data_IF_159949631163
#
_entry.id   IF_159949631163
#
_cell.length_a   1.000
_cell.length_b   1.000
_cell.length_c   1.000
_cell.angle_alpha   90.00
_cell.angle_beta   90.00
_cell.angle_gamma   90.00
#
_symmetry.space_group_name_H-M   'P 1'
#
loop_
_entity.id
_entity.type
_entity.pdbx_description
1 polymer ?
#
# COMPACT_ATOMS: atom_id res chain seq x y z
N UNK A 1 -63.16 27.03 36.44
CA UNK A 1 -61.61 26.97 37.22
C UNK A 1 -60.95 26.48 36.34
N UNK A 2 -60.25 26.92 35.23
CA UNK A 2 -58.75 27.85 35.43
C UNK A 2 -57.62 27.21 35.06
N UNK A 3 -56.97 27.25 34.04
CA UNK A 3 -55.90 27.95 33.11
C UNK A 3 -54.93 26.77 33.60
N UNK A 4 -53.73 25.92 33.10
CA UNK A 4 -52.97 26.75 31.99
C UNK A 4 -52.16 25.84 31.46
N UNK A 5 -51.87 25.57 30.09
CA UNK A 5 -50.87 26.10 29.53
C UNK A 5 -49.48 24.95 29.06
N UNK A 6 -49.77 24.50 27.76
CA UNK A 6 -48.52 24.47 26.64
C UNK A 6 -47.00 23.33 26.39
N UNK A 7 -47.75 23.09 25.38
CA UNK A 7 -46.60 22.39 24.18
C UNK A 7 -45.85 21.07 24.48
N UNK A 8 -45.59 20.21 23.53
CA UNK A 8 -44.56 19.13 22.96
C UNK A 8 -43.51 19.33 22.61
N UNK A 9 -42.71 18.22 22.54
CA UNK A 9 -42.27 16.83 22.57
C UNK A 9 -40.56 16.81 22.52
N UNK A 10 -40.16 15.81 23.78
CA UNK A 10 -38.69 15.36 23.48
C UNK A 10 -38.31 14.36 24.49
N UNK A 11 -37.92 13.09 23.59
CA UNK A 11 -36.68 12.82 23.94
C UNK A 11 -36.85 12.06 22.48
N UNK A 12 -36.84 12.54 20.65
CA UNK A 12 -36.27 12.13 19.45
C UNK A 12 -34.48 12.77 19.60
N UNK A 13 -34.61 13.69 20.79
CA UNK A 13 -32.85 13.90 20.40
C UNK A 13 -32.42 13.25 20.64
N UNK A 14 -32.40 11.95 21.41
CA UNK A 14 -31.72 11.00 21.62
C UNK A 14 -31.36 10.23 21.46
N UNK A 15 -31.85 9.84 20.07
CA UNK A 15 -32.09 8.69 19.61
C UNK A 15 -30.99 9.56 18.30
N UNK A 16 -31.46 10.37 17.56
CA UNK A 16 -30.92 11.30 16.74
C UNK A 16 -29.32 11.60 17.00
N UNK A 17 -28.93 12.37 18.41
CA UNK A 17 -28.27 12.26 18.53
C UNK A 17 -26.99 10.90 18.84
N UNK A 18 -27.64 9.82 19.49
CA UNK A 18 -27.02 8.43 19.11
C UNK A 18 -26.87 7.79 17.65
N UNK A 19 -27.79 7.91 17.16
CA UNK A 19 -27.32 7.74 15.64
C UNK A 19 -26.24 8.53 14.45
N UNK A 20 -26.64 10.02 14.93
CA UNK A 20 -25.15 10.83 14.68
C UNK A 20 -24.40 10.97 15.58
N UNK A 21 -24.26 10.43 16.50
CA UNK A 21 -22.74 9.87 17.47
C UNK A 21 -22.28 8.14 16.97
N UNK A 22 -23.48 7.51 16.03
CA UNK A 22 -23.10 6.53 15.35
C UNK A 22 -22.20 6.85 14.33
N UNK A 23 -22.81 7.67 12.84
CA UNK A 23 -22.61 8.43 12.24
C UNK A 23 -21.30 9.76 12.12
N UNK A 24 -20.92 9.78 13.13
CA UNK A 24 -20.19 11.16 13.43
C UNK A 24 -18.73 10.35 14.48
N UNK A 25 -19.31 9.07 14.75
CA UNK A 25 -17.94 8.64 15.97
C UNK A 25 -17.66 6.75 15.01
N UNK A 26 -17.86 6.17 13.73
CA UNK A 26 -17.63 5.30 13.37
C UNK A 26 -16.09 5.56 12.75
N UNK A 27 -15.55 5.52 13.44
CA UNK A 27 -14.06 5.50 12.97
C UNK A 27 -13.72 3.83 12.65
N UNK A 28 -13.21 4.35 11.13
CA UNK A 28 -13.22 3.47 10.24
C UNK A 28 -13.05 1.94 11.25
N UNK A 29 -13.97 -0.05 11.09
CA UNK A 29 -13.68 -0.69 11.51
C UNK A 29 -12.29 -1.22 11.39
N UNK A 30 -11.63 -1.64 12.87
CA UNK A 30 -10.12 -1.98 12.30
C UNK A 30 -9.61 -3.04 11.34
N UNK A 31 -10.58 -3.93 10.83
CA UNK A 31 -10.31 -4.90 9.80
C UNK A 31 -10.46 -4.21 8.36
N UNK A 32 -10.88 -2.84 8.06
CA UNK A 32 -11.12 -2.16 6.99
C UNK A 32 -9.78 -0.90 7.38
N UNK A 33 -9.26 -0.48 8.24
CA UNK A 33 -8.19 0.09 8.55
C UNK A 33 -6.66 -0.87 8.13
N UNK A 34 -7.34 -2.31 8.67
CA UNK A 34 -5.86 -2.93 8.29
C UNK A 34 -5.74 -3.27 6.83
N UNK A 35 -7.19 -3.41 5.89
CA UNK A 35 -6.81 -3.83 4.64
C UNK A 35 -6.47 -2.33 3.85
N UNK A 36 -6.92 -1.38 3.84
CA UNK A 36 -5.93 0.17 4.23
C UNK A 36 -4.56 0.09 3.85
N UNK A 37 -4.02 -0.08 5.17
CA UNK A 37 -2.95 -0.23 5.18
C UNK A 37 -2.14 -0.92 4.50
N UNK A 38 -2.57 -2.32 4.88
CA UNK A 38 -1.87 -3.10 3.70
C UNK A 38 -1.91 -2.85 1.78
N UNK A 39 -3.30 -2.15 1.70
CA UNK A 39 -3.41 -1.83 0.19
C UNK A 39 -2.50 -0.87 -0.10
N UNK A 40 -2.03 0.27 0.61
CA UNK A 40 -1.01 1.49 0.64
C UNK A 40 0.54 1.03 0.65
N UNK A 41 0.77 -0.17 1.52
CA UNK A 41 2.04 -0.45 1.61
C UNK A 41 2.00 -1.34 0.27
N UNK A 42 1.40 -1.92 -0.17
CA UNK A 42 1.19 -2.49 -1.68
C UNK A 42 1.49 -1.55 -2.95
N UNK A 43 0.55 -0.22 -2.91
CA UNK A 43 0.72 0.40 -3.86
C UNK A 43 2.04 1.46 -3.85
N UNK A 44 2.49 1.85 -2.52
CA UNK A 44 3.67 2.61 -2.46
C UNK A 44 4.99 1.45 -3.21
N UNK A 45 4.74 0.49 -2.47
CA UNK A 45 5.91 -0.83 -3.06
C UNK A 45 6.15 -0.83 -4.64
N UNK A 46 5.00 -0.85 -5.25
CA UNK A 46 4.74 -1.09 -6.61
C UNK A 46 5.58 0.06 -7.26
N UNK A 47 4.92 1.10 -6.91
CA UNK A 47 5.27 2.49 -7.75
C UNK A 47 7.05 2.34 -6.72
N UNK A 48 7.53 2.15 -5.70
CA UNK A 48 9.21 2.28 -5.61
C UNK A 48 9.95 1.65 -6.28
N UNK A 49 9.34 0.06 -7.01
CA UNK A 49 9.97 -0.95 -7.50
C UNK A 49 9.54 -0.67 -9.27
N UNK A 50 8.62 0.44 -9.63
CA UNK A 50 9.02 0.84 -11.08
C UNK A 50 10.05 2.04 -11.17
N UNK A 51 10.17 3.12 -10.07
CA UNK A 51 11.21 3.78 -10.60
C UNK A 51 12.21 3.01 -10.09
N UNK A 52 12.73 2.32 -8.81
CA UNK A 52 14.04 1.34 -8.96
C UNK A 52 14.68 0.95 -10.21
N UNK A 53 13.47 0.35 -11.22
CA UNK A 53 13.63 -0.48 -12.40
C UNK A 53 14.30 0.28 -13.58
N UNK A 54 13.49 1.54 -13.71
CA UNK A 54 14.24 2.38 -14.99
C UNK A 54 15.48 3.30 -13.99
N UNK A 55 15.24 3.23 -12.63
CA UNK A 55 16.59 4.47 -12.47
C UNK A 55 17.77 3.57 -12.54
N UNK A 56 17.81 2.01 -12.50
CA UNK A 56 18.50 1.13 -12.88
C UNK A 56 19.33 0.69 -14.11
N UNK A 57 18.13 0.90 -14.91
CA UNK A 57 17.97 0.22 -16.14
C UNK A 57 17.58 0.69 -17.37
N UNK A 58 17.25 2.06 -17.10
CA UNK A 58 16.66 2.64 -18.16
C UNK A 58 15.50 2.32 -19.01
N UNK A 59 14.98 1.09 -18.65
CA UNK A 59 13.92 0.50 -19.25
C UNK A 59 12.80 1.57 -19.84
N UNK A 60 12.10 2.40 -19.74
CA UNK A 60 11.26 3.36 -20.74
C UNK A 60 9.77 2.81 -20.59
N UNK A 61 9.20 3.55 -20.80
CA UNK A 61 7.99 3.50 -20.81
C UNK A 61 7.41 2.16 -21.25
N UNK A 62 7.62 1.79 -22.73
CA UNK A 62 7.36 0.46 -23.26
C UNK A 62 7.69 -0.93 -22.12
N UNK A 63 8.89 -1.14 -22.01
CA UNK A 63 8.83 -2.19 -20.89
C UNK A 63 8.38 -2.46 -19.66
N UNK A 64 8.28 -0.59 -19.18
CA UNK A 64 8.20 -1.13 -17.75
C UNK A 64 6.29 -1.71 -17.71
N UNK A 65 5.70 -1.18 -18.72
CA UNK A 65 4.31 -1.57 -18.88
C UNK A 65 4.50 -3.16 -19.11
N UNK A 66 5.21 -3.74 -20.01
CA UNK A 66 5.31 -5.42 -19.56
C UNK A 66 5.62 -5.94 -18.34
N UNK A 67 6.28 -4.97 -17.20
CA UNK A 67 6.72 -5.60 -16.41
C UNK A 67 4.84 -5.26 -15.35
N UNK A 68 4.52 -4.60 -15.36
CA UNK A 68 3.70 -4.22 -14.30
C UNK A 68 2.34 -4.94 -15.46
N UNK A 69 2.04 -5.47 -16.01
CA UNK A 69 1.16 -6.54 -16.94
C UNK A 69 1.41 -7.84 -16.70
N UNK A 70 2.72 -8.16 -16.42
CA UNK A 70 2.89 -9.51 -15.73
C UNK A 70 3.28 -9.23 -14.44
N UNK A 71 3.28 -8.52 -13.92
CA UNK A 71 3.58 -8.17 -12.12
C UNK A 71 2.21 -8.78 -11.96
N UNK A 72 1.04 -8.31 -12.98
CA UNK A 72 -0.28 -7.94 -12.63
C UNK A 72 -0.66 -9.41 -12.91
N UNK A 73 -0.42 -10.29 -13.82
CA UNK A 73 -0.91 -11.38 -13.86
C UNK A 73 -0.41 -12.21 -12.87
N UNK A 74 1.12 -12.08 -12.23
CA UNK A 74 1.31 -12.85 -10.61
C UNK A 74 0.55 -12.50 -9.94
N UNK A 75 0.19 -11.23 -9.22
CA UNK A 75 -0.65 -11.00 -8.38
C UNK A 75 -2.11 -11.64 -8.49
N UNK A 76 -2.92 -11.32 -9.38
CA UNK A 76 -3.94 -12.24 -9.12
C UNK A 76 -3.54 -13.72 -9.41
N UNK A 77 -2.51 -14.32 -10.04
CA UNK A 77 -2.77 -15.61 -9.37
C UNK A 77 -2.43 -15.51 -7.98
N UNK A 78 -1.21 -14.99 -7.26
CA UNK A 78 -1.39 -15.14 -5.89
C UNK A 78 -2.96 -14.71 -5.22
N UNK A 79 -3.47 -14.00 -5.32
CA UNK A 79 -4.90 -13.57 -5.02
C UNK A 79 -5.85 -14.62 -4.75
N UNK A 80 -5.62 -15.66 -6.32
CA UNK A 80 -5.95 -16.69 -6.61
C UNK A 80 -5.93 -18.19 -5.88
N UNK A 81 -4.51 -18.17 -5.55
CA UNK A 81 -3.99 -18.92 -5.06
C UNK A 81 -4.40 -18.68 -3.17
N UNK A 82 -4.24 -17.82 -2.48
CA UNK A 82 -4.92 -16.85 -1.17
C UNK A 82 -6.20 -17.59 -0.79
N UNK A 83 -6.98 -16.87 -1.85
CA UNK A 83 -8.54 -17.80 -1.73
C UNK A 83 -8.88 -19.30 -1.59
N UNK A 84 -7.80 -20.18 -2.58
CA UNK A 84 -8.18 -21.53 -2.39
C UNK A 84 -7.45 -22.20 -1.19
N UNK A 85 -5.80 -21.62 -0.91
CA UNK A 85 -5.33 -22.49 0.13
C UNK A 85 -4.89 -21.92 0.96
N UNK A 86 -5.07 -20.56 1.22
CA UNK A 86 -4.53 -19.65 2.22
C UNK A 86 -3.44 -18.99 2.10
N UNK A 87 -3.59 -17.89 3.10
CA UNK A 87 -2.22 -17.29 2.64
C UNK A 87 -0.91 -17.91 3.16
N UNK A 88 -0.86 -18.39 3.81
CA UNK A 88 0.69 -19.38 4.40
C UNK A 88 0.77 -19.72 3.09
N UNK A 89 -0.11 -20.66 2.31
CA UNK A 89 0.20 -21.66 1.15
C UNK A 89 0.47 -20.75 -0.18
N UNK A 90 -0.31 -20.02 0.11
CA UNK A 90 0.18 -18.83 -1.56
C UNK A 90 1.17 -18.42 -1.56
N UNK A 91 1.71 -18.30 0.18
CA UNK A 91 3.14 -17.25 -0.20
C UNK A 91 4.34 -18.10 -0.28
N UNK A 92 3.76 -19.50 0.21
CA UNK A 92 5.01 -20.40 0.00
C UNK A 92 5.22 -20.66 -1.56
N UNK A 93 3.87 -21.07 -2.00
CA UNK A 93 3.65 -21.28 -3.57
C UNK A 93 4.69 -19.84 -4.78
N UNK A 94 4.80 -18.99 -3.84
CA UNK A 94 5.03 -18.06 -4.69
C UNK A 94 6.88 -17.98 -4.57
N UNK A 95 7.20 -18.29 -3.01
CA UNK A 95 8.31 -18.41 -3.04
C UNK A 95 8.53 -19.68 -3.62
N UNK A 96 7.97 -20.76 -3.74
CA UNK A 96 8.80 -21.91 -4.85
C UNK A 96 8.86 -21.85 -6.12
N UNK A 97 8.32 -20.73 -6.71
CA UNK A 97 8.05 -20.02 -8.07
C UNK A 97 9.55 -19.08 -7.73
N UNK A 98 9.92 -18.42 -7.48
CA UNK A 98 10.91 -18.05 -7.29
C UNK A 98 12.12 -18.28 -7.04
N UNK A 99 12.31 -19.75 -6.64
CA UNK A 99 13.52 -20.15 -6.02
C UNK A 99 14.77 -20.23 -7.09
N UNK A 100 15.64 -19.64 -6.52
CA UNK A 100 16.81 -20.09 -7.58
C UNK A 100 16.67 -18.57 -8.41
N UNK A 101 15.80 -17.65 -8.55
CA UNK A 101 15.46 -16.22 -8.77
C UNK A 101 15.67 -15.50 -7.65
N UNK A 102 15.34 -15.12 -6.42
CA UNK A 102 15.46 -14.62 -5.85
C UNK A 102 14.74 -15.69 -4.22
N UNK A 103 16.03 -15.54 -3.74
CA UNK A 103 16.10 -16.40 -2.14
C UNK A 103 16.00 -16.03 -1.07
N UNK A 104 15.73 -13.93 -1.41
CA UNK A 104 16.16 -13.39 -0.21
C UNK A 104 14.53 -12.78 0.67
N UNK A 105 14.97 -12.41 1.69
CA UNK A 105 13.52 -11.38 2.22
C UNK A 105 13.85 -10.28 1.89
N UNK A 106 12.67 -9.51 1.61
CA UNK A 106 12.12 -8.08 1.81
C UNK A 106 11.64 -7.68 2.73
N UNK A 107 12.28 -6.82 3.31
CA UNK A 107 11.76 -6.15 4.83
C UNK A 107 11.55 -4.55 4.19
N UNK A 108 9.90 -4.41 4.46
CA UNK A 108 9.53 -2.50 4.60
C UNK A 108 10.21 -1.91 5.63
N UNK A 109 11.27 -1.20 5.25
CA UNK A 109 11.74 -0.03 6.30
C UNK A 109 10.85 0.77 7.18
N UNK A 110 10.88 1.06 8.36
CA UNK A 110 10.33 1.67 9.20
C UNK A 110 10.15 3.31 9.17
N UNK A 111 9.03 3.84 8.70
CA UNK A 111 8.84 4.91 8.11
C UNK A 111 8.62 5.95 9.54
N UNK A 112 7.39 5.27 10.59
CA UNK A 112 7.36 5.57 11.33
C UNK A 112 7.73 4.80 12.51
N UNK A 113 8.73 5.19 13.98
CA UNK A 113 8.84 4.06 15.14
C UNK A 113 7.38 3.83 15.17
N UNK A 114 7.27 2.19 15.42
CA UNK A 114 6.22 2.11 16.34
C UNK A 114 6.17 1.91 17.71
N UNK A 115 4.79 2.67 18.48
CA UNK A 115 5.04 2.73 20.09
C UNK A 115 3.95 1.94 20.69
N UNK A 116 2.99 1.27 20.05
CA UNK A 116 1.97 0.76 20.50
C UNK A 116 2.18 -0.92 20.18
N UNK A 117 1.61 -1.91 20.75
CA UNK A 117 1.40 -3.77 20.22
C UNK A 117 0.64 -2.84 18.87
N UNK A 118 -0.05 -2.40 18.76
CA UNK A 118 -1.56 -2.42 17.65
C UNK A 118 -0.47 -1.53 16.42
N UNK A 119 0.52 -0.90 16.81
CA UNK A 119 1.38 -0.12 15.24
C UNK A 119 2.38 -1.33 15.26
N UNK A 120 2.76 -1.99 16.12
CA UNK A 120 3.36 -3.47 15.56
C UNK A 120 2.66 -4.19 14.64
N UNK A 121 1.58 -4.39 14.91
CA UNK A 121 0.86 -5.22 14.04
C UNK A 121 0.71 -4.74 12.48
N UNK A 122 0.13 -3.29 13.04
CA UNK A 122 0.02 -2.66 11.48
C UNK A 122 1.36 -2.35 10.66
N UNK A 123 2.53 -2.40 11.03
CA UNK A 123 3.44 -2.82 10.22
C UNK A 123 3.81 -4.06 10.05
N UNK A 124 3.94 -5.53 10.72
CA UNK A 124 3.50 -6.77 10.23
C UNK A 124 3.04 -6.68 9.04
N UNK A 125 1.96 -6.25 9.28
CA UNK A 125 0.88 -6.24 7.93
C UNK A 125 1.24 -5.46 6.77
N UNK A 126 1.46 -4.28 7.05
CA UNK A 126 2.63 -3.99 5.72
C UNK A 126 3.50 -4.45 5.07
N UNK A 127 4.43 -5.08 6.05
CA UNK A 127 5.46 -5.81 5.54
C UNK A 127 5.00 -7.11 4.47
N UNK A 128 4.20 -7.56 5.37
CA UNK A 128 3.67 -9.07 4.49
C UNK A 128 3.30 -8.27 3.25
N UNK A 129 2.46 -7.65 3.11
CA UNK A 129 1.75 -6.92 1.97
C UNK A 129 3.07 -6.59 0.60
N UNK A 130 4.13 -5.59 1.25
CA UNK A 130 4.83 -5.41 0.89
C UNK A 130 6.19 -6.13 0.23
N UNK A 131 6.08 -7.12 0.81
CA UNK A 131 6.98 -8.31 0.53
C UNK A 131 6.31 -9.33 -1.04
N UNK A 132 5.08 -9.37 -0.74
CA UNK A 132 4.22 -9.90 -1.74
C UNK A 132 4.26 -9.76 -3.12
N UNK A 133 4.26 -7.95 -2.82
CA UNK A 133 3.88 -6.79 -4.10
C UNK A 133 5.30 -7.12 -4.81
N UNK A 134 6.80 -7.27 -4.08
CA UNK A 134 7.91 -6.89 -4.42
C UNK A 134 8.25 -8.34 -5.18
N UNK A 135 8.08 -9.30 -4.29
CA UNK A 135 8.21 -10.33 -5.03
C UNK A 135 7.21 -10.91 -6.57
N UNK A 136 6.18 -10.36 -6.16
CA UNK A 136 5.32 -10.95 -8.16
C UNK A 136 6.08 -9.94 -8.57
N UNK A 137 6.59 -8.53 -8.83
CA UNK A 137 7.45 -7.54 -9.26
C UNK A 137 8.60 -8.16 -9.68
N UNK A 138 8.85 -8.58 -9.06
CA UNK A 138 10.63 -9.22 -9.16
C UNK A 138 10.43 -10.51 -10.52
N UNK A 139 9.00 -11.30 -9.69
CA UNK A 139 8.45 -12.70 -10.72
C UNK A 139 8.03 -11.61 -12.15
N UNK A 140 7.38 -10.82 -11.99
CA UNK A 140 6.89 -10.02 -13.58
C UNK A 140 8.14 -9.32 -14.15
N UNK A 141 8.82 -8.89 -13.81
CA UNK A 141 10.43 -8.40 -14.44
C UNK A 141 11.25 -9.69 -15.15
N UNK A 142 11.18 -10.35 -14.26
CA UNK A 142 11.93 -11.77 -14.97
C UNK A 142 10.75 -12.51 -16.12
N UNK A 143 9.73 -12.56 -16.14
CA UNK A 143 8.52 -12.77 -17.25
C UNK A 143 8.96 -12.12 -18.11
N UNK A 144 8.94 -10.61 -18.01
CA UNK A 144 8.74 -9.52 -19.07
C UNK A 144 10.34 -9.13 -19.39
N UNK A 145 10.97 -9.23 -19.16
CA UNK A 145 12.64 -8.40 -19.17
C UNK A 145 13.41 -10.27 -19.38
N UNK A 146 13.32 -11.35 -18.66
CA UNK A 146 14.33 -11.99 -18.50
C UNK A 146 15.27 -12.14 -17.41
N UNK A 147 15.15 -10.93 -16.38
CA UNK A 147 15.94 -10.45 -15.00
C UNK A 147 16.65 -11.98 -14.90
N UNK A 148 18.02 -11.95 -14.67
CA UNK A 148 18.06 -13.03 -13.45
C UNK A 148 18.27 -12.99 -12.25
N UNK A 149 18.68 -13.73 -11.58
CA UNK A 149 19.06 -13.63 -9.63
C UNK A 149 19.60 -12.30 -9.46
N UNK A 150 21.02 -11.78 -9.80
CA UNK A 150 21.44 -10.55 -9.57
C UNK A 150 20.90 -9.47 -9.94
N UNK A 151 20.41 -9.42 -11.30
CA UNK A 151 19.31 -7.88 -11.50
C UNK A 151 18.48 -7.89 -10.46
N UNK A 152 17.59 -9.07 -10.09
CA UNK A 152 16.52 -8.74 -9.34
C UNK A 152 16.92 -8.42 -7.62
N UNK A 153 17.76 -9.17 -7.11
CA UNK A 153 18.21 -8.93 -5.72
C UNK A 153 18.68 -7.14 -5.77
N UNK A 154 19.47 -6.94 -6.76
CA UNK A 154 19.79 -4.96 -7.02
C UNK A 154 18.75 -4.34 -7.52
N UNK A 155 17.32 -4.57 -7.96
CA UNK A 155 16.39 -3.97 -8.29
C UNK A 155 15.23 -4.03 -6.92
N UNK A 156 15.32 -5.35 -5.85
CA UNK A 156 14.99 -5.39 -4.71
C UNK A 156 15.46 -4.46 -3.32
N UNK A 157 16.87 -4.45 -4.08
CA UNK A 157 17.67 -3.35 -2.73
C UNK A 157 17.21 -2.34 -3.26
N UNK A 158 17.39 -1.70 -4.71
CA UNK A 158 17.33 -0.52 -5.11
C UNK A 158 15.32 0.11 -4.68
N UNK A 159 14.48 -0.98 -4.90
CA UNK A 159 13.18 -0.70 -4.27
C UNK A 159 13.38 -0.51 -2.76
N UNK A 160 14.10 -0.74 -2.50
CA UNK A 160 14.34 -0.26 -0.64
C UNK A 160 15.00 0.81 -0.41
N UNK A 161 16.03 1.34 -1.27
CA UNK A 161 16.44 2.50 -1.45
C UNK A 161 15.53 3.05 -1.78
N UNK A 162 14.72 3.04 -2.76
CA UNK A 162 13.29 4.34 -3.36
C UNK A 162 12.58 4.52 -2.19
N UNK A 163 11.98 3.41 -1.52
CA UNK A 163 10.93 3.15 -0.05
C UNK A 163 11.16 4.13 0.85
N UNK A 164 12.56 4.58 1.56
CA UNK A 164 13.31 4.98 2.62
C UNK A 164 13.38 6.76 1.67
N UNK A 165 13.65 6.83 0.59
CA UNK A 165 13.33 8.16 0.12
C UNK A 165 11.95 9.05 0.31
N UNK A 166 11.19 7.75 -0.34
CA UNK A 166 9.81 8.03 -0.12
C UNK A 166 9.14 8.68 1.69
N UNK A 167 9.71 7.91 2.24
CA UNK A 167 9.36 7.79 3.90
C UNK A 167 10.37 9.42 3.83
N UNK A 168 11.06 9.80 3.84
CA UNK A 168 11.67 11.02 4.06
C UNK A 168 10.57 12.23 3.00
N UNK A 169 10.36 12.06 2.36
CA UNK A 169 9.38 13.07 1.97
C UNK A 169 7.44 13.16 2.33
N UNK A 170 7.16 11.65 2.91
CA UNK A 170 6.14 11.39 3.76
C UNK A 170 6.52 12.13 4.95
N UNK A 171 7.71 12.57 5.65
CA UNK A 171 7.61 13.59 6.70
C UNK A 171 6.39 14.78 6.60
N UNK A 172 6.56 15.51 5.06
CA UNK A 172 6.05 16.26 4.97
C UNK A 172 4.60 16.38 4.62
N UNK A 173 4.07 14.74 4.87
CA UNK A 173 2.69 14.24 4.45
C UNK A 173 2.77 13.30 3.63
N UNK A 174 1.84 12.52 3.65
CA UNK A 174 1.88 10.77 2.47
C UNK A 174 1.89 11.53 1.24
N UNK A 175 0.30 12.38 0.59
CA UNK A 175 0.38 12.67 -0.69
C UNK A 175 1.79 13.19 -0.94
N UNK A 176 2.61 14.05 -0.34
CA UNK A 176 3.17 14.84 -1.12
C UNK A 176 4.57 13.75 -1.35
N UNK A 177 4.31 12.74 -0.71
CA UNK A 177 5.74 11.60 -0.79
C UNK A 177 4.60 11.11 -2.07
N UNK A 178 3.69 10.74 -2.04
CA UNK A 178 3.06 10.06 -3.33
C UNK A 178 3.33 10.95 -4.50
N UNK A 179 2.94 12.32 -4.73
CA UNK A 179 3.61 12.90 -5.30
C UNK A 179 4.98 13.28 -6.42
N UNK A 180 5.81 12.97 -5.23
CA UNK A 180 7.45 12.41 -5.13
C UNK A 180 7.69 11.47 -6.68
N UNK A 181 6.71 10.46 -6.07
CA UNK A 181 7.02 8.98 -7.05
C UNK A 181 6.24 9.53 -8.28
N UNK A 182 5.05 9.78 -8.32
CA UNK A 182 4.36 10.30 -9.62
C UNK A 182 5.41 10.91 -10.18
N UNK A 183 5.47 11.85 -10.01
CA UNK A 183 6.52 12.83 -10.93
C UNK A 183 7.72 11.47 -10.84
N UNK A 184 8.30 11.36 -11.01
CA UNK A 184 9.25 10.03 -11.24
C UNK A 184 8.65 9.36 -11.75
N UNK A 185 7.60 8.55 -11.94
CA UNK A 185 7.01 8.44 -13.10
C UNK A 185 6.08 8.40 -14.32
N UNK A 186 5.80 9.76 -13.88
CA UNK A 186 5.80 10.80 -15.25
C UNK A 186 6.85 10.95 -15.78
N UNK A 187 8.63 11.88 -15.39
CA UNK A 187 9.16 11.39 -15.96
C UNK A 187 9.45 10.26 -17.00
N UNK A 188 9.30 8.73 -16.51
CA UNK A 188 9.39 7.43 -16.83
C UNK A 188 8.64 7.32 -18.23
N UNK A 189 7.48 7.97 -18.15
CA UNK A 189 6.26 7.26 -19.18
C UNK A 189 5.32 8.47 -20.17
N UNK A 190 5.86 9.54 -19.92
CA UNK A 190 6.04 10.97 -20.39
C UNK A 190 4.56 11.27 -20.42
N UNK A 191 3.69 10.84 -19.67
CA UNK A 191 2.49 11.07 -19.44
C UNK A 191 1.99 11.68 -18.18
N UNK A 192 1.46 12.25 -17.87
CA UNK A 192 1.43 12.88 -16.04
C UNK A 192 0.54 11.78 -15.52
N UNK A 193 0.84 11.09 -14.57
CA UNK A 193 0.81 10.43 -13.06
C UNK A 193 -0.08 11.04 -12.37
N UNK A 194 -1.19 11.02 -12.39
CA UNK A 194 -2.14 11.56 -11.07
C UNK A 194 -2.12 11.07 -9.67
N UNK A 195 -2.37 11.70 -8.69
CA UNK A 195 -2.54 11.04 -7.51
C UNK A 195 -3.89 11.01 -6.78
N UNK A 196 -4.32 10.25 -6.81
CA UNK A 196 -6.16 10.44 -6.13
C UNK A 196 -6.34 10.64 -4.60
N UNK A 197 -6.59 12.02 -4.13
CA UNK A 197 -6.42 12.44 -3.05
C UNK A 197 -8.28 12.13 -2.28
N UNK A 198 -8.97 11.85 -3.40
CA UNK A 198 -10.50 11.45 -3.12
C UNK A 198 -11.27 10.03 -1.76
N UNK A 199 -9.97 9.60 -1.52
CA UNK A 199 -10.29 8.76 -0.34
C UNK A 199 -9.39 9.22 0.74
N UNK A 200 -8.84 9.86 0.92
CA UNK A 200 -7.56 10.56 1.93
C UNK A 200 -7.99 10.55 3.38
N UNK A 201 -8.37 9.65 3.98
CA UNK A 201 -8.94 10.03 5.92
C UNK A 201 -7.74 10.06 6.44
N UNK A 202 -6.80 9.48 6.84
CA UNK A 202 -5.60 9.17 7.94
C UNK A 202 -4.43 9.10 6.82
N UNK A 203 -3.52 9.67 7.15
CA UNK A 203 -1.55 9.21 6.86
C UNK A 203 -1.78 7.99 7.75
N UNK A 204 -0.76 7.33 6.60
CA UNK A 204 -0.32 5.90 6.76
C UNK A 204 0.71 6.08 6.78
N UNK A 205 2.19 6.50 6.05
CA UNK A 205 3.13 6.93 7.10
C UNK A 205 4.00 7.38 7.20
N UNK A 206 3.29 8.46 7.29
CA UNK A 206 3.44 9.79 7.79
C UNK A 206 3.51 9.62 9.51
N UNK A 207 4.10 11.00 10.11
CA UNK A 207 3.57 11.26 11.59
C UNK A 207 2.42 12.08 10.97
N UNK A 208 1.53 11.97 11.91
CA UNK A 208 0.12 12.76 11.86
C UNK A 208 0.29 14.50 11.20
N UNK A 209 -0.51 14.88 10.89
CA UNK A 209 -1.12 16.28 10.73
C UNK A 209 -1.19 16.60 12.18
N UNK A 210 -0.85 17.25 12.85
CA UNK A 210 -1.37 17.60 14.26
C UNK A 210 -2.02 18.20 14.21
#
# INVERSE_FOLDING_TARGET
MGKHKRKPPVFAGNVARQAQARYLRTKKPESERVQENREAAGHVICLCFMVALNDRYGIGEGRLQRVTDAANGVLERFAINQRTVGMERAKKLLNETLAGLYDGDFVLPITKPPKKARDWAMLGEQREAAEIVVKCYALGAHKALGFGRERLEETIKATEAVFREFGEWAKGGDYFGYAMLARRLTEILGEPVEVDESKADEPIFSRTLD
#
